data_IF_530196282250
#
_entry.id   IF_530196282250
#
_cell.length_a   1.000
_cell.length_b   1.000
_cell.length_c   1.000
_cell.angle_alpha   90.00
_cell.angle_beta   90.00
_cell.angle_gamma   90.00
#
_symmetry.space_group_name_H-M   'P 1'
#
loop_
_entity.id
_entity.type
_entity.pdbx_description
1 polymer ?
#
# COMPACT_ATOMS: atom_id res chain seq x y z
N UNK A 1 -12.87 56.66 33.58
CA UNK A 1 -12.45 55.27 33.64
C UNK A 1 -14.01 54.56 33.27
N UNK A 2 -14.59 54.31 32.00
CA UNK A 2 -14.04 52.56 31.36
C UNK A 2 -14.89 52.59 30.21
N UNK A 3 -14.75 54.39 28.94
CA UNK A 3 -14.77 53.88 27.21
C UNK A 3 -13.64 52.90 26.46
N UNK A 4 -13.02 52.90 27.46
CA UNK A 4 -11.46 52.05 26.36
C UNK A 4 -10.90 50.64 27.11
N UNK A 5 -12.01 50.45 28.54
CA UNK A 5 -12.33 48.79 28.31
C UNK A 5 -13.42 48.48 27.60
N UNK A 6 -14.16 49.03 27.24
CA UNK A 6 -15.47 48.53 26.08
C UNK A 6 -14.75 48.51 24.62
N UNK A 7 -13.63 49.57 24.17
CA UNK A 7 -13.50 49.32 22.69
C UNK A 7 -12.19 48.54 22.50
N UNK A 8 -11.63 47.99 23.67
CA UNK A 8 -10.45 46.53 23.77
C UNK A 8 -11.14 44.90 24.07
N UNK A 9 -12.10 45.39 24.22
CA UNK A 9 -13.22 44.42 24.81
C UNK A 9 -13.98 43.61 22.98
N UNK A 10 -14.23 44.74 22.21
CA UNK A 10 -14.99 44.81 20.84
C UNK A 10 -13.66 44.55 19.94
N UNK A 11 -12.75 44.42 20.37
CA UNK A 11 -11.59 44.25 18.98
C UNK A 11 -11.10 42.66 19.48
N UNK A 12 -11.67 41.93 20.31
CA UNK A 12 -11.02 40.51 20.27
C UNK A 12 -12.09 39.41 19.97
N UNK A 13 -12.97 40.00 19.51
CA UNK A 13 -13.87 38.81 19.32
C UNK A 13 -14.36 38.40 17.53
N UNK A 14 -13.65 39.02 16.66
CA UNK A 14 -14.28 38.90 15.02
C UNK A 14 -12.63 38.58 14.90
N UNK A 15 -11.07 37.96 15.09
CA UNK A 15 -10.04 37.33 14.42
C UNK A 15 -10.40 36.07 14.78
N UNK A 16 -10.25 35.07 14.21
CA UNK A 16 -10.08 33.43 13.76
C UNK A 16 -10.94 32.88 14.08
N UNK A 17 -12.12 32.64 13.31
CA UNK A 17 -12.81 31.32 12.72
C UNK A 17 -13.34 32.13 11.10
N UNK A 18 -12.23 32.34 10.35
CA UNK A 18 -12.04 31.72 8.69
C UNK A 18 -12.16 30.26 8.87
N UNK A 19 -13.70 29.96 9.55
CA UNK A 19 -13.62 28.39 8.66
C UNK A 19 -13.95 28.11 7.11
N UNK A 20 -12.73 28.05 6.35
CA UNK A 20 -12.99 27.97 5.20
C UNK A 20 -13.15 26.43 5.12
N UNK A 21 -14.83 26.88 4.89
CA UNK A 21 -15.90 25.59 4.69
C UNK A 21 -15.07 24.80 3.53
N UNK A 22 -14.71 23.53 3.37
CA UNK A 22 -13.80 23.13 1.65
C UNK A 22 -15.73 22.70 1.21
N UNK A 23 -15.89 23.21 -0.13
CA UNK A 23 -17.02 23.32 -0.93
C UNK A 23 -16.68 22.11 -1.95
N UNK A 24 -16.53 21.05 -1.34
CA UNK A 24 -16.91 19.81 -1.70
C UNK A 24 -18.40 19.10 -1.54
N UNK A 25 -18.52 18.79 -2.77
CA UNK A 25 -20.18 17.98 -3.48
C UNK A 25 -19.91 16.50 -2.62
N UNK A 26 -21.03 15.70 -1.95
CA UNK A 26 -20.56 14.62 -2.05
C UNK A 26 -20.36 13.57 -2.78
N UNK A 27 -20.79 13.32 -4.09
CA UNK A 27 -20.10 12.67 -5.04
C UNK A 27 -18.42 13.11 -5.33
N UNK A 28 -18.11 14.28 -5.25
CA UNK A 28 -16.79 14.15 -4.66
C UNK A 28 -15.94 13.57 -3.40
N UNK A 29 -16.96 13.26 -2.44
CA UNK A 29 -16.66 12.75 -1.51
C UNK A 29 -16.30 11.05 -1.97
N UNK A 30 -17.29 10.53 -2.27
CA UNK A 30 -17.54 9.20 -2.32
C UNK A 30 -16.41 8.89 -3.67
N UNK A 31 -16.10 10.03 -4.49
CA UNK A 31 -15.28 9.36 -5.59
C UNK A 31 -13.92 9.42 -4.80
N UNK A 32 -13.59 10.43 -3.94
CA UNK A 32 -12.44 10.57 -3.06
C UNK A 32 -11.86 9.37 -2.50
N UNK A 33 -13.26 8.89 -1.17
CA UNK A 33 -13.10 7.71 -0.81
C UNK A 33 -12.67 6.10 -1.68
N UNK A 34 -13.62 6.35 -3.13
CA UNK A 34 -13.59 5.30 -3.79
C UNK A 34 -11.37 5.46 -4.37
N UNK A 35 -11.04 6.72 -4.53
CA UNK A 35 -9.93 6.19 -5.07
C UNK A 35 -8.88 5.84 -4.02
N UNK A 36 -8.80 6.40 -2.98
CA UNK A 36 -8.03 5.91 -1.67
C UNK A 36 -8.16 4.72 -1.31
N UNK A 37 -8.98 4.09 -0.91
CA UNK A 37 -9.24 2.35 -1.02
C UNK A 37 -9.03 1.51 -1.92
N UNK A 38 -7.73 1.55 -2.81
CA UNK A 38 -7.03 0.45 -3.90
C UNK A 38 -7.39 -1.09 -3.23
N UNK A 39 -8.16 -1.89 -4.82
CA UNK A 39 -8.41 -3.28 -5.20
C UNK A 39 -7.23 -4.46 -5.01
N UNK A 40 -6.19 -3.40 -4.41
CA UNK A 40 -5.04 -4.21 -4.69
C UNK A 40 -4.70 -4.35 -3.20
N UNK A 41 -4.62 -4.09 -2.23
CA UNK A 41 -4.15 -3.64 -1.19
C UNK A 41 -5.16 -3.41 0.02
N UNK A 42 -6.43 -2.91 -0.18
CA UNK A 42 -7.01 -2.42 1.04
C UNK A 42 -8.43 -3.03 0.87
N UNK A 43 -9.36 -2.87 1.25
CA UNK A 43 -11.14 -3.68 1.19
C UNK A 43 -11.69 -2.88 2.07
N UNK A 44 -13.00 -2.09 2.02
CA UNK A 44 -13.25 -1.15 2.61
C UNK A 44 -14.08 -1.96 4.01
N UNK A 45 -14.25 -1.02 5.29
CA UNK A 45 -14.37 -1.62 6.60
C UNK A 45 -16.09 -2.22 6.02
N UNK A 46 -16.89 -2.71 6.76
CA UNK A 46 -18.37 -3.48 6.58
C UNK A 46 -19.14 -2.60 6.95
N UNK A 47 -19.16 -1.94 7.36
CA UNK A 47 -20.11 -0.50 8.00
C UNK A 47 -20.20 0.53 6.85
N UNK A 48 -19.20 0.88 5.96
CA UNK A 48 -19.44 1.58 4.78
C UNK A 48 -19.60 0.96 3.34
N UNK A 49 -19.47 -0.25 3.10
CA UNK A 49 -19.60 -0.77 1.97
C UNK A 49 -20.48 -1.98 1.44
N UNK A 50 -21.08 -2.55 1.25
CA UNK A 50 -21.43 -4.18 0.62
C UNK A 50 -20.58 -4.32 -0.37
N UNK A 51 -20.17 -5.41 0.19
CA UNK A 51 -18.95 -6.49 -0.85
C UNK A 51 -19.30 -7.55 -1.69
N UNK A 52 -18.70 -7.08 -2.68
CA UNK A 52 -19.18 -8.56 -3.73
C UNK A 52 -17.82 -8.98 -3.98
N UNK A 53 -17.62 -10.01 -4.94
CA UNK A 53 -16.37 -10.97 -5.13
C UNK A 53 -15.21 -10.47 -5.84
N UNK A 54 -15.30 -9.12 -6.50
CA UNK A 54 -14.52 -8.71 -6.97
C UNK A 54 -14.66 -6.53 -7.12
N UNK A 55 -15.94 -6.07 -6.24
CA UNK A 55 -16.21 -5.12 -6.41
C UNK A 55 -17.02 -4.67 -5.14
N UNK A 56 -17.15 -3.68 -4.59
CA UNK A 56 -18.13 -3.27 -3.82
C UNK A 56 -19.24 -1.52 -4.01
N UNK A 57 -19.59 -1.61 -2.99
CA UNK A 57 -20.87 -0.58 -3.55
C UNK A 57 -20.95 0.07 -2.38
N UNK A 58 -20.54 1.44 -2.18
CA UNK A 58 -20.69 2.18 -1.16
C UNK A 58 -21.98 2.52 -0.20
N UNK A 59 -21.82 2.55 0.95
CA UNK A 59 -23.25 3.11 1.92
C UNK A 59 -22.72 4.30 1.92
N UNK A 60 -23.39 5.23 0.58
CA UNK A 60 -23.05 6.46 0.53
C UNK A 60 -23.63 7.33 2.05
N UNK A 61 -24.96 7.02 2.66
CA UNK A 61 -25.20 7.87 3.77
C UNK A 61 -24.04 7.09 5.30
N UNK A 62 -23.31 6.24 5.17
CA UNK A 62 -22.34 6.10 6.30
C UNK A 62 -20.89 6.73 5.79
N UNK A 63 -20.94 6.88 4.71
CA UNK A 63 -19.88 6.92 4.39
C UNK A 63 -19.57 8.71 4.57
N UNK A 64 -20.73 9.43 4.24
CA UNK A 64 -21.29 10.50 4.41
C UNK A 64 -21.13 11.61 5.77
N UNK A 65 -22.13 10.74 6.20
CA UNK A 65 -22.30 10.84 7.90
C UNK A 65 -20.80 10.34 8.95
N UNK A 66 -19.76 10.03 8.41
CA UNK A 66 -18.49 9.48 8.88
C UNK A 66 -17.84 10.11 10.02
N UNK A 67 -17.15 10.96 10.55
CA UNK A 67 -16.65 11.66 11.79
C UNK A 67 -15.56 12.43 10.68
N UNK A 68 -14.88 11.56 10.07
CA UNK A 68 -13.80 12.35 8.96
C UNK A 68 -14.06 12.77 7.82
N UNK A 69 -15.13 12.60 7.42
CA UNK A 69 -16.11 13.40 6.23
C UNK A 69 -16.35 14.71 6.98
N UNK A 70 -16.98 14.42 8.26
CA UNK A 70 -17.90 16.05 8.70
C UNK A 70 -16.63 16.97 9.26
N UNK A 71 -15.73 16.33 9.16
CA UNK A 71 -14.17 17.09 9.64
C UNK A 71 -13.75 17.59 8.77
N UNK A 72 -13.03 16.89 7.48
CA UNK A 72 -13.04 17.46 6.54
C UNK A 72 -13.99 18.60 5.86
N UNK A 73 -14.99 18.48 5.20
CA UNK A 73 -16.38 19.62 4.89
C UNK A 73 -16.11 20.63 5.85
N UNK A 74 -16.16 20.59 7.61
CA UNK A 74 -15.95 21.75 8.30
C UNK A 74 -14.34 22.55 8.29
N UNK A 75 -13.79 21.94 7.53
CA UNK A 75 -12.58 22.43 7.45
C UNK A 75 -11.13 22.86 8.24
N UNK A 76 -12.17 21.31 9.27
CA UNK A 76 -10.52 21.03 10.45
C UNK A 76 -9.32 20.42 9.81
N UNK A 77 -9.58 19.61 8.66
CA UNK A 77 -8.66 19.02 8.29
C UNK A 77 -7.74 19.29 7.22
N UNK A 78 -6.44 20.14 7.56
CA UNK A 78 -5.49 20.17 6.29
C UNK A 78 -5.53 19.20 4.53
N UNK A 79 -5.79 19.73 3.39
CA UNK A 79 -5.90 18.49 2.67
C UNK A 79 -5.09 17.65 2.56
N UNK A 80 -3.38 17.75 2.93
CA UNK A 80 -2.67 17.24 3.02
C UNK A 80 -3.21 15.47 3.81
N UNK A 81 -3.49 15.75 4.73
CA UNK A 81 -3.82 14.61 5.62
C UNK A 81 -5.24 14.01 5.04
N UNK A 82 -5.51 14.42 4.11
CA UNK A 82 -7.47 13.61 4.20
C UNK A 82 -6.98 12.44 3.86
N UNK A 83 -5.93 12.28 2.79
CA UNK A 83 -5.94 11.03 2.30
C UNK A 83 -5.60 9.77 3.15
N UNK A 84 -4.84 9.83 4.20
CA UNK A 84 -4.42 9.15 5.37
C UNK A 84 -5.66 9.42 6.29
N UNK A 85 -6.32 10.44 6.37
CA UNK A 85 -7.40 10.26 7.33
C UNK A 85 -8.33 8.93 6.83
N UNK A 86 -9.05 9.20 5.68
CA UNK A 86 -9.63 8.87 4.98
C UNK A 86 -9.62 7.64 4.63
N UNK A 87 -8.03 7.04 4.26
CA UNK A 87 -8.02 5.38 4.71
C UNK A 87 -7.88 4.93 5.98
N UNK A 88 -7.57 5.51 6.90
CA UNK A 88 -7.76 5.14 8.01
C UNK A 88 -9.18 4.69 8.58
N UNK A 89 -9.93 5.64 7.92
CA UNK A 89 -11.93 5.82 8.34
C UNK A 89 -11.93 4.32 7.60
N UNK A 90 -12.03 4.15 6.32
CA UNK A 90 -12.43 3.51 5.55
C UNK A 90 -12.02 2.53 4.61
N UNK A 91 -10.61 1.92 4.64
CA UNK A 91 -10.10 1.00 4.14
C UNK A 91 -8.99 0.33 4.89
N UNK A 92 -9.55 -0.76 5.35
CA UNK A 92 -9.00 -2.20 5.86
C UNK A 92 -7.64 -2.55 5.42
N UNK A 93 -6.75 -3.20 5.93
CA UNK A 93 -5.64 -4.05 5.54
C UNK A 93 -5.66 -5.28 6.04
N UNK A 94 -6.05 -5.34 6.80
CA UNK A 94 -6.11 -6.78 7.79
C UNK A 94 -6.47 -7.67 7.08
N UNK A 95 -5.67 -9.17 6.90
CA UNK A 95 -6.03 -10.66 6.52
C UNK A 95 -7.55 -10.61 6.16
N UNK A 96 -8.19 -10.69 7.35
CA UNK A 96 -9.64 -10.88 7.68
C UNK A 96 -10.23 -10.39 5.92
N UNK A 97 -10.21 -8.62 5.94
CA UNK A 97 -10.40 -7.77 5.49
C UNK A 97 -10.33 -7.80 4.24
N UNK A 98 -8.90 -8.20 3.79
CA UNK A 98 -8.64 -8.84 2.30
C UNK A 98 -9.88 -9.75 1.65
N UNK A 99 -10.00 -10.89 2.73
CA UNK A 99 -10.18 -12.29 2.60
C UNK A 99 -11.64 -11.92 1.59
N UNK A 100 -12.66 -10.82 3.03
CA UNK A 100 -13.87 -10.73 2.28
C UNK A 100 -14.16 -9.87 0.89
N UNK A 101 -12.77 -8.73 0.30
CA UNK A 101 -13.17 -8.66 -0.87
C UNK A 101 -12.11 -9.93 -2.19
N UNK A 102 -11.85 -10.88 -1.51
CA UNK A 102 -11.30 -11.64 -2.27
C UNK A 102 -10.17 -11.18 -2.87
N UNK A 103 -9.48 -10.26 -2.18
CA UNK A 103 -8.34 -9.91 -2.50
C UNK A 103 -6.71 -10.87 -1.61
N UNK A 104 -6.79 -11.68 -2.08
CA UNK A 104 -5.68 -12.81 -1.75
C UNK A 104 -4.44 -12.18 -1.96
N UNK A 105 -3.11 -12.49 -0.64
CA UNK A 105 -2.24 -12.06 -1.00
C UNK A 105 -1.43 -12.91 -1.84
N UNK A 106 -1.18 -12.03 -3.29
CA UNK A 106 -0.20 -12.94 -3.61
C UNK A 106 0.87 -13.06 -3.13
N UNK A 107 1.17 -14.64 -2.19
CA UNK A 107 2.52 -14.87 -2.03
C UNK A 107 3.19 -15.52 -2.81
N UNK A 108 4.25 -14.97 -3.27
CA UNK A 108 5.27 -15.45 -4.05
C UNK A 108 5.56 -16.66 -3.39
N UNK A 109 6.19 -17.69 -4.62
CA UNK A 109 6.13 -19.33 -3.97
C UNK A 109 7.67 -19.00 -3.54
N UNK A 110 7.82 -20.61 -2.52
CA UNK A 110 8.71 -20.42 -1.38
C UNK A 110 10.01 -19.86 -2.20
N UNK A 111 10.70 -20.70 -3.19
CA UNK A 111 12.18 -20.10 -3.38
C UNK A 111 12.37 -18.66 -3.95
N UNK A 112 11.28 -17.92 -4.70
CA UNK A 112 11.08 -16.39 -4.69
C UNK A 112 11.26 -15.75 -3.22
N UNK A 113 10.46 -16.24 -2.79
CA UNK A 113 10.20 -15.54 -0.90
C UNK A 113 11.85 -15.67 -0.62
N UNK A 114 11.91 -16.62 -0.48
CA UNK A 114 13.39 -17.56 -0.05
C UNK A 114 14.84 -16.13 -0.53
N UNK A 115 14.67 -16.09 -2.27
CA UNK A 115 15.74 -15.46 -2.61
C UNK A 115 15.01 -13.81 -2.23
N UNK A 116 14.44 -12.93 -1.99
CA UNK A 116 13.95 -11.89 -1.91
C UNK A 116 13.84 -11.32 -0.44
N UNK A 117 13.82 -12.02 0.34
CA UNK A 117 14.30 -12.20 1.88
C UNK A 117 15.54 -11.74 2.55
N UNK A 118 16.65 -12.27 1.82
CA UNK A 118 18.21 -11.55 1.63
C UNK A 118 18.49 -11.99 0.02
N UNK A 119 18.02 -10.90 -0.56
CA UNK A 119 19.05 -10.26 -2.11
C UNK A 119 19.86 -9.58 -1.31
N UNK A 120 21.32 -9.46 -1.75
CA UNK A 120 21.75 -10.75 -2.81
C UNK A 120 22.78 -11.61 -2.38
N UNK A 121 22.19 -12.11 -0.52
CA UNK A 121 22.69 -12.91 -0.25
C UNK A 121 22.22 -14.52 -0.29
N UNK A 122 20.82 -14.62 -1.01
CA UNK A 122 20.14 -16.13 -1.01
C UNK A 122 20.22 -16.42 -2.04
N UNK A 123 20.49 -15.21 -3.67
CA UNK A 123 20.03 -15.95 -5.00
C UNK A 123 21.67 -16.89 -5.34
N UNK A 124 23.05 -16.91 -4.39
CA UNK A 124 24.09 -17.80 -5.04
C UNK A 124 23.85 -18.78 -4.47
N UNK A 125 23.11 -19.27 -3.32
CA UNK A 125 22.61 -20.69 -2.52
C UNK A 125 21.99 -21.27 -3.38
N UNK A 126 20.69 -20.75 -4.24
CA UNK A 126 19.81 -21.41 -5.18
C UNK A 126 21.32 -22.07 -6.89
N UNK A 127 21.73 -21.12 -7.10
CA UNK A 127 23.08 -21.34 -8.28
C UNK A 127 23.88 -21.91 -7.95
N UNK A 128 24.30 -22.30 -6.50
CA UNK A 128 25.18 -23.42 -6.04
C UNK A 128 24.24 -24.57 -6.15
N UNK A 129 23.13 -24.73 -6.42
CA UNK A 129 22.60 -26.02 -6.58
C UNK A 129 23.33 -27.18 -7.82
N UNK A 130 23.95 -26.17 -9.01
CA UNK A 130 24.49 -26.83 -10.20
C UNK A 130 23.25 -27.52 -10.83
N UNK A 131 22.11 -27.04 -11.16
CA UNK A 131 20.98 -26.96 -11.63
C UNK A 131 21.56 -27.16 -13.02
N UNK A 132 21.52 -27.62 -14.22
CA UNK A 132 21.82 -27.36 -15.51
C UNK A 132 20.64 -26.28 -16.08
N UNK A 133 19.73 -26.13 -15.37
CA UNK A 133 18.64 -24.91 -16.20
C UNK A 133 18.96 -23.91 -15.59
N UNK A 134 19.74 -23.54 -14.22
CA UNK A 134 20.27 -22.43 -13.88
C UNK A 134 21.28 -21.48 -14.55
N UNK A 135 22.28 -22.28 -15.20
CA UNK A 135 23.35 -22.01 -15.70
C UNK A 135 23.35 -20.82 -16.33
N UNK A 136 21.79 -20.10 -16.86
CA UNK A 136 22.16 -18.84 -17.65
C UNK A 136 21.70 -17.54 -16.95
N UNK A 137 21.37 -18.25 -16.00
CA UNK A 137 20.85 -16.53 -15.08
C UNK A 137 22.16 -16.70 -13.90
N UNK A 138 23.40 -17.58 -13.84
CA UNK A 138 24.31 -17.24 -13.04
C UNK A 138 25.26 -16.15 -13.18
N UNK A 139 25.74 -15.44 -14.35
CA UNK A 139 26.13 -14.51 -14.44
C UNK A 139 25.63 -13.35 -14.65
N UNK A 140 24.59 -13.07 -14.83
CA UNK A 140 23.60 -12.05 -14.67
C UNK A 140 22.97 -11.57 -13.01
N UNK A 141 23.13 -12.86 -12.61
CA UNK A 141 22.97 -12.32 -11.04
C UNK A 141 23.77 -12.29 -10.32
N UNK A 142 25.46 -12.79 -10.93
CA UNK A 142 26.47 -12.33 -9.88
C UNK A 142 27.13 -10.58 -10.33
N UNK A 143 26.86 -10.46 -11.93
CA UNK A 143 26.96 -9.33 -12.07
C UNK A 143 25.97 -8.19 -11.45
N UNK A 144 24.53 -8.14 -11.11
CA UNK A 144 23.84 -7.53 -10.14
C UNK A 144 24.52 -7.82 -8.96
N UNK A 145 24.20 -8.82 -8.38
CA UNK A 145 25.18 -8.37 -7.16
C UNK A 145 26.43 -7.80 -6.58
N UNK A 146 26.98 -7.64 -7.66
CA UNK A 146 28.43 -7.19 -7.98
C UNK A 146 28.37 -5.35 -7.59
N UNK A 147 27.15 -5.47 -8.86
CA UNK A 147 26.95 -3.89 -9.07
C UNK A 147 26.02 -2.97 -7.09
N UNK A 148 25.47 -3.76 -6.82
CA UNK A 148 24.67 -4.18 -5.61
C UNK A 148 26.06 -3.35 -4.53
N UNK A 149 27.07 -4.22 -4.42
CA UNK A 149 28.02 -3.80 -3.44
C UNK A 149 28.76 -2.89 -3.97
N UNK A 150 29.23 -2.28 -4.95
CA UNK A 150 29.62 -1.34 -5.54
C UNK A 150 28.51 0.20 -5.24
N UNK A 151 26.85 -0.03 -4.96
CA UNK A 151 25.90 0.78 -5.22
C UNK A 151 24.89 0.18 -4.36
N UNK A 152 25.09 0.57 -3.28
CA UNK A 152 23.89 -0.19 -2.21
C UNK A 152 22.64 0.62 -2.81
N UNK A 153 22.27 1.66 -3.02
CA UNK A 153 21.11 2.24 -3.61
C UNK A 153 20.46 2.01 -4.74
N UNK A 154 20.74 0.90 -5.43
CA UNK A 154 20.81 0.79 -7.26
C UNK A 154 19.34 0.70 -6.95
N UNK A 155 18.24 1.45 -7.60
CA UNK A 155 16.99 1.48 -7.42
C UNK A 155 16.62 0.16 -8.69
N UNK A 156 17.47 0.56 -9.47
CA UNK A 156 17.07 -0.57 -10.92
C UNK A 156 17.27 -1.88 -10.88
N UNK A 157 16.07 -2.61 -11.32
CA UNK A 157 16.87 -4.45 -11.26
C UNK A 157 16.12 -4.32 -12.57
N UNK A 158 17.57 -5.49 -13.21
CA UNK A 158 17.69 -5.67 -14.42
C UNK A 158 16.68 -6.90 -14.75
N UNK A 159 15.86 -6.66 -16.37
CA UNK A 159 15.31 -7.99 -16.16
C UNK A 159 15.76 -9.27 -16.83
N UNK A 160 16.96 -9.63 -16.41
CA UNK A 160 17.66 -10.91 -16.47
C UNK A 160 17.41 -11.31 -14.68
N UNK A 161 17.22 -10.05 -13.40
CA UNK A 161 17.25 -11.21 -12.04
C UNK A 161 15.51 -11.03 -12.27
N UNK A 162 14.68 -10.42 -12.70
CA UNK A 162 13.40 -10.56 -13.31
C UNK A 162 12.92 -12.26 -13.92
N UNK A 163 13.19 -12.13 -14.80
CA UNK A 163 13.33 -13.16 -15.47
C UNK A 163 14.02 -14.46 -14.14
N UNK A 164 15.16 -14.80 -13.65
CA UNK A 164 15.35 -15.42 -12.56
C UNK A 164 14.40 -16.03 -11.72
N UNK A 165 14.04 -14.67 -11.09
CA UNK A 165 13.03 -15.24 -10.27
C UNK A 165 11.37 -15.56 -10.37
N UNK A 166 11.02 -15.14 -12.17
CA UNK A 166 9.95 -16.03 -13.09
C UNK A 166 10.21 -17.28 -13.16
N UNK A 167 11.64 -17.81 -13.43
CA UNK A 167 12.08 -18.98 -13.18
C UNK A 167 11.84 -19.49 -12.12
N UNK A 168 12.20 -19.32 -10.76
CA UNK A 168 12.15 -19.70 -9.78
C UNK A 168 10.81 -19.69 -9.63
N UNK A 169 9.68 -19.44 -9.65
CA UNK A 169 8.44 -19.24 -9.79
C UNK A 169 7.98 -19.91 -10.35
N UNK A 170 7.98 -20.43 -11.81
CA UNK A 170 7.20 -21.13 -12.98
C UNK A 170 7.76 -23.02 -12.05
N UNK A 171 9.29 -22.58 -11.59
CA UNK A 171 9.71 -24.28 -11.28
C UNK A 171 9.70 -24.41 -10.06
N UNK A 172 9.37 -23.97 -9.07
CA UNK A 172 9.32 -24.03 -7.12
C UNK A 172 9.27 -25.33 -6.39
N UNK A 173 8.83 -25.96 -7.44
CA UNK A 173 8.71 -27.23 -6.38
C UNK A 173 9.31 -28.63 -7.29
N UNK A 174 9.30 -28.13 -9.14
CA UNK A 174 10.49 -28.72 -9.08
C UNK A 174 12.08 -29.14 -8.37
N UNK A 175 12.45 -27.25 -7.83
CA UNK A 175 13.22 -27.61 -7.59
C UNK A 175 13.28 -27.77 -6.40
N UNK A 176 12.76 -27.30 -5.71
CA UNK A 176 12.51 -28.03 -3.56
C UNK A 176 12.58 -29.09 -4.09
N UNK A 177 12.15 -30.43 -5.17
CA UNK A 177 12.15 -32.12 -4.67
C UNK A 177 13.10 -32.02 -5.59
N UNK A 178 14.13 -31.40 -5.68
CA UNK A 178 15.16 -31.78 -6.23
C UNK A 178 16.50 -31.45 -5.18
N UNK A 179 16.23 -30.21 -4.45
CA UNK A 179 16.81 -30.00 -3.12
C UNK A 179 16.67 -31.10 -2.27
N UNK A 180 15.60 -31.39 -1.45
CA UNK A 180 15.44 -31.80 -0.66
C UNK A 180 15.79 -33.96 -1.52
N UNK A 181 15.87 -34.15 -2.38
CA UNK A 181 16.68 -35.60 -3.07
C UNK A 181 18.30 -35.43 -2.90
N UNK A 182 19.03 -34.19 -2.74
CA UNK A 182 20.55 -33.82 -3.02
C UNK A 182 20.90 -33.95 -1.31
N UNK A 183 20.18 -33.76 -0.56
CA UNK A 183 20.65 -33.93 0.85
C UNK A 183 20.57 -35.94 1.09
#
# INVERSE_FOLDING_TARGET
MSKLVAILLLLSACSSSMNCAVIISDDQIIFLVNRICTKSMTCPYKEYASIQPRDWVWNRDAVLTAPSVQLYKAGKVPKMQVIDLFQEQFCCASEECLARCNIVEIREKPLVQFVLENFPKNAPKILSLELEELKDFEKPIRNYINDLKHNKDLKFVPAEVEDFLDYLDRNNDRIIEKMNNSQ
#
